data_IF_573779932581
#
_entry.id   IF_573779932581
#
_cell.length_a   1.000
_cell.length_b   1.000
_cell.length_c   1.000
_cell.angle_alpha   90.00
_cell.angle_beta   90.00
_cell.angle_gamma   90.00
#
_symmetry.space_group_name_H-M   'P 1'
#
loop_
_entity.id
_entity.type
_entity.pdbx_description
1 polymer ?
#
# COMPACT_ATOMS: atom_id res chain seq x y z
N UNK A 1 -16.84 20.14 32.47
CA UNK A 1 -15.46 19.15 32.42
C UNK A 1 -15.82 18.45 31.39
N UNK A 2 -14.86 18.81 30.21
CA UNK A 2 -14.79 18.12 28.84
C UNK A 2 -14.01 16.61 28.77
N UNK A 3 -14.70 15.94 28.87
CA UNK A 3 -14.35 14.74 28.99
C UNK A 3 -13.54 14.08 27.55
N UNK A 4 -12.51 13.33 27.62
CA UNK A 4 -11.33 13.13 26.86
C UNK A 4 -11.35 12.84 25.61
N UNK A 5 -10.70 13.86 24.98
CA UNK A 5 -10.34 13.30 23.63
C UNK A 5 -9.58 12.49 23.52
N UNK A 6 -9.96 10.80 23.59
CA UNK A 6 -9.82 9.28 23.02
C UNK A 6 -8.40 10.50 21.26
N UNK A 7 -7.68 10.74 21.60
CA UNK A 7 -6.76 10.70 20.22
C UNK A 7 -6.22 9.43 19.76
N UNK A 8 -6.94 8.30 20.21
CA UNK A 8 -6.33 7.20 19.41
C UNK A 8 -6.64 6.63 18.01
N UNK A 9 -5.65 6.83 17.10
CA UNK A 9 -5.86 6.05 15.94
C UNK A 9 -6.50 4.75 15.70
N UNK A 10 -8.23 4.98 16.17
CA UNK A 10 -8.79 3.41 15.92
C UNK A 10 -9.47 3.90 14.37
N UNK A 11 -9.33 3.14 13.81
CA UNK A 11 -9.77 2.83 12.40
C UNK A 11 -11.01 2.35 12.55
N UNK A 12 -12.12 3.13 13.30
CA UNK A 12 -13.40 2.45 13.63
C UNK A 12 -14.20 2.23 12.26
N UNK A 13 -14.27 1.23 11.79
CA UNK A 13 -14.88 0.87 10.42
C UNK A 13 -14.71 1.00 9.26
N UNK A 14 -12.75 1.42 9.42
CA UNK A 14 -12.36 1.17 8.12
C UNK A 14 -11.56 -0.19 8.29
N UNK A 15 -11.62 -0.91 6.88
CA UNK A 15 -11.03 -1.82 7.24
C UNK A 15 -9.78 -1.79 5.98
N UNK A 16 -9.33 -0.85 5.27
CA UNK A 16 -8.75 0.07 4.45
C UNK A 16 -8.45 1.00 4.12
N UNK A 17 -7.97 2.02 4.05
CA UNK A 17 -6.50 1.46 4.60
C UNK A 17 -6.84 1.46 6.24
N UNK A 18 -5.63 1.20 6.86
CA UNK A 18 -5.55 0.69 8.42
C UNK A 18 -4.87 2.14 8.76
N UNK A 19 -5.09 2.17 9.88
CA UNK A 19 -4.50 3.06 10.94
C UNK A 19 -2.91 3.46 10.48
N UNK A 20 -1.83 4.52 10.50
CA UNK A 20 -0.56 4.14 10.19
C UNK A 20 -0.08 3.73 8.80
N UNK A 21 -1.12 2.89 8.28
CA UNK A 21 -0.56 2.25 6.37
C UNK A 21 0.00 3.20 5.34
N UNK A 22 1.08 2.61 4.72
CA UNK A 22 1.26 3.24 4.09
C UNK A 22 0.84 3.00 2.47
N UNK A 23 0.04 3.49 2.07
CA UNK A 23 -0.29 3.47 0.60
C UNK A 23 -0.04 3.96 -0.63
N UNK A 24 -0.18 2.98 -1.84
CA UNK A 24 0.38 3.75 -2.93
C UNK A 24 -0.59 5.15 -3.07
N UNK A 25 0.13 6.29 -3.97
CA UNK A 25 -0.73 7.33 -4.34
C UNK A 25 -1.53 6.94 -5.16
N UNK A 26 -2.00 6.00 -6.57
CA UNK A 26 -2.36 6.37 -6.90
C UNK A 26 -3.11 4.28 -7.58
N UNK A 27 -4.48 4.20 -7.82
CA UNK A 27 -5.23 2.97 -7.37
C UNK A 27 -5.66 2.64 -6.19
N UNK A 28 -5.41 3.54 -5.23
CA UNK A 28 -5.71 3.11 -3.98
C UNK A 28 -7.19 2.43 -3.92
N UNK A 29 -7.32 1.15 -2.94
CA UNK A 29 -8.92 1.07 -2.59
C UNK A 29 -9.09 1.53 -1.77
N UNK A 30 -9.79 1.71 -1.38
CA UNK A 30 -10.28 2.04 0.21
C UNK A 30 -11.83 1.35 0.78
N UNK A 31 -11.71 0.42 1.79
CA UNK A 31 -13.02 -0.71 2.11
C UNK A 31 -13.09 -0.09 3.74
N UNK A 32 -14.53 -0.19 4.03
CA UNK A 32 -15.02 -0.01 5.28
C UNK A 32 -15.82 -1.20 5.55
N UNK A 33 -16.73 -1.46 6.92
CA UNK A 33 -17.40 -1.83 7.52
C UNK A 33 -19.11 -0.90 6.87
N UNK A 34 -19.89 -2.54 6.54
CA UNK A 34 -21.34 -1.54 6.12
C UNK A 34 -21.68 -0.60 7.36
N UNK A 35 -22.47 0.07 7.60
CA UNK A 35 -23.01 0.99 8.40
C UNK A 35 -24.80 0.76 8.01
N UNK A 36 -25.00 0.61 9.25
CA UNK A 36 -26.59 0.10 8.81
C UNK A 36 -27.41 1.54 9.08
N UNK A 37 -28.51 1.24 7.62
CA UNK A 37 -29.02 2.50 8.22
C UNK A 37 -28.39 3.74 6.86
N UNK A 38 -27.48 3.20 6.53
CA UNK A 38 -26.34 4.20 5.23
C UNK A 38 -27.28 3.78 3.73
N UNK A 39 -28.21 4.35 3.06
CA UNK A 39 -28.06 4.09 1.19
C UNK A 39 -26.71 4.76 0.61
N UNK A 40 -25.88 5.69 1.16
CA UNK A 40 -24.54 5.77 0.15
C UNK A 40 -23.72 5.87 1.22
N UNK A 41 -22.32 6.10 0.69
CA UNK A 41 -21.23 6.94 1.32
C UNK A 41 -20.06 7.80 0.38
N UNK A 42 -19.73 8.82 1.02
CA UNK A 42 -18.86 9.66 0.71
C UNK A 42 -18.08 9.44 0.84
N UNK A 43 -16.94 9.81 0.78
CA UNK A 43 -15.43 9.50 0.91
C UNK A 43 -14.74 10.59 1.14
N UNK A 44 -13.83 11.07 1.81
CA UNK A 44 -12.92 12.49 1.22
C UNK A 44 -11.64 12.21 2.38
N UNK A 45 -11.00 12.83 1.45
CA UNK A 45 -9.44 13.31 1.76
C UNK A 45 -8.96 14.09 1.97
N UNK A 46 -8.49 14.46 3.22
CA UNK A 46 -7.41 15.47 3.27
C UNK A 46 -5.85 15.14 3.79
N UNK A 47 -5.41 16.23 3.52
CA UNK A 47 -3.97 16.47 4.31
C UNK A 47 -4.19 16.23 6.38
N UNK A 48 -3.34 15.91 6.79
CA UNK A 48 -4.10 16.07 8.25
C UNK A 48 -3.73 17.66 8.40
N UNK A 49 -2.46 18.68 7.89
CA UNK A 49 -2.41 19.77 7.81
C UNK A 49 -3.50 20.68 7.42
N UNK A 50 -4.81 20.00 6.96
CA UNK A 50 -5.92 20.84 6.60
C UNK A 50 -5.94 20.92 5.27
N UNK A 51 -5.63 20.59 4.41
CA UNK A 51 -5.51 20.78 3.06
C UNK A 51 -6.49 19.62 2.54
N UNK A 52 -7.55 20.08 1.69
CA UNK A 52 -8.64 18.80 0.51
C UNK A 52 -7.65 18.55 -0.30
N UNK A 53 -7.97 17.26 -0.39
CA UNK A 53 -7.18 16.63 -1.80
C UNK A 53 -8.38 15.62 -2.98
N UNK A 54 -9.47 15.03 -2.16
CA UNK A 54 -9.95 14.56 -3.28
C UNK A 54 -11.37 13.94 -2.31
N UNK A 55 -12.47 13.85 -3.05
CA UNK A 55 -14.21 13.51 -2.49
C UNK A 55 -14.46 12.32 -3.59
N UNK A 56 -14.99 11.78 -3.08
CA UNK A 56 -16.42 10.29 -4.05
C UNK A 56 -17.03 9.51 -3.58
N UNK A 57 -17.81 9.24 -4.35
CA UNK A 57 -19.42 8.76 -3.85
C UNK A 57 -19.29 6.93 -3.85
N UNK A 58 -19.36 5.86 -3.09
CA UNK A 58 -20.12 4.51 -3.44
C UNK A 58 -21.62 4.01 -2.97
N UNK A 59 -22.05 3.78 -3.59
CA UNK A 59 -23.10 2.74 -3.24
C UNK A 59 -22.82 1.62 -2.32
N UNK A 60 -21.49 0.92 -2.51
CA UNK A 60 -21.15 -0.18 -1.77
C UNK A 60 -20.63 0.28 -0.85
N UNK A 61 -19.39 -0.69 -0.08
CA UNK A 61 -18.88 -0.61 1.40
C UNK A 61 -16.72 -0.85 0.71
N UNK A 62 -17.14 0.32 -0.93
CA UNK A 62 -15.34 0.25 -1.21
C UNK A 62 -15.84 1.39 -2.12
N UNK A 63 -14.27 1.77 -2.49
CA UNK A 63 -14.29 2.81 -3.48
C UNK A 63 -12.58 2.73 -3.55
N UNK A 64 -12.50 2.78 -5.41
CA UNK A 64 -10.96 2.95 -5.60
C UNK A 64 -11.22 4.19 -6.06
N UNK A 65 -9.86 4.99 -5.82
CA UNK A 65 -9.05 6.09 -6.82
C UNK A 65 -9.00 5.83 -7.94
N UNK A 66 -9.83 7.38 -8.57
CA UNK A 66 -9.73 7.38 -10.26
C UNK A 66 -8.14 7.09 -10.57
N UNK A 67 -7.69 6.39 -11.76
CA UNK A 67 -6.43 6.46 -12.17
C UNK A 67 -6.11 7.88 -12.16
N UNK A 68 -6.41 8.87 -12.60
CA UNK A 68 -5.98 10.41 -12.31
C UNK A 68 -5.68 11.13 -11.27
N UNK A 69 -6.08 10.61 -10.24
CA UNK A 69 -6.15 11.08 -9.06
C UNK A 69 -5.11 10.82 -8.69
N UNK A 70 -3.74 11.58 -7.77
CA UNK A 70 -2.51 11.56 -7.31
C UNK A 70 -2.77 11.76 -6.18
N UNK A 71 -2.37 10.89 -5.05
CA UNK A 71 -2.25 11.01 -3.18
C UNK A 71 -0.56 12.60 -3.36
N UNK A 72 -0.61 13.04 -2.61
CA UNK A 72 0.34 14.23 -2.43
C UNK A 72 1.29 13.06 -1.73
N UNK A 73 2.70 13.00 -2.10
CA UNK A 73 3.62 11.44 -1.76
C UNK A 73 4.25 11.75 -0.63
N UNK A 74 4.42 11.46 0.40
CA UNK A 74 5.24 11.64 1.56
C UNK A 74 4.36 12.34 2.67
N UNK A 75 2.99 12.05 2.32
CA UNK A 75 2.31 13.41 3.32
C UNK A 75 1.55 12.20 4.32
N UNK A 76 0.97 12.76 5.18
CA UNK A 76 -0.04 12.18 6.49
C UNK A 76 -1.55 12.85 6.40
N UNK A 77 -2.10 11.86 5.32
CA UNK A 77 -3.30 11.63 5.29
C UNK A 77 -4.10 11.26 6.00
N UNK A 78 -5.67 11.81 5.89
CA UNK A 78 -6.97 11.46 6.90
C UNK A 78 -8.00 11.34 6.00
N UNK A 79 -8.48 10.00 5.77
CA UNK A 79 -10.10 9.84 5.12
C UNK A 79 -11.09 9.30 6.19
N UNK A 80 -12.04 10.08 5.31
CA UNK A 80 -13.52 10.36 6.24
C UNK A 80 -14.17 9.10 5.35
N UNK A 81 -15.09 8.56 6.45
CA UNK A 81 -16.66 8.16 5.29
C UNK A 81 -18.00 9.31 5.97
N UNK A 82 -18.93 9.21 5.26
CA UNK A 82 -20.08 10.38 5.25
C UNK A 82 -20.99 9.12 4.89
N UNK A 83 -21.84 9.05 6.25
CA UNK A 83 -23.03 8.40 5.24
C UNK A 83 -24.27 9.20 4.69
N UNK A 84 -24.85 8.63 4.03
CA UNK A 84 -26.36 9.48 3.38
C UNK A 84 -26.96 8.42 3.65
N UNK A 85 -28.23 8.45 4.29
CA UNK A 85 -28.07 10.35 5.50
C UNK A 85 -27.50 10.40 6.09
N UNK A 86 -27.00 11.15 6.94
CA UNK A 86 -25.83 11.87 7.72
C UNK A 86 -25.98 11.63 8.92
N UNK A 87 -27.21 11.49 9.42
CA UNK A 87 -27.84 11.24 10.68
C UNK A 87 -27.55 9.61 11.31
N UNK A 88 -26.85 8.67 10.32
CA UNK A 88 -27.03 7.22 10.87
C UNK A 88 -25.80 7.08 11.55
N UNK A 89 -24.63 7.96 11.53
CA UNK A 89 -23.26 7.61 11.64
C UNK A 89 -22.98 9.27 12.47
N UNK A 90 -22.37 8.74 13.87
CA UNK A 90 -22.13 10.12 14.17
C UNK A 90 -20.59 11.10 13.20
N UNK A 91 -20.70 12.15 12.93
CA UNK A 91 -19.77 12.67 12.41
C UNK A 91 -18.01 12.75 13.15
N UNK A 92 -17.40 12.17 12.13
CA UNK A 92 -16.08 12.37 12.78
C UNK A 92 -15.98 10.69 13.19
N UNK A 93 -16.51 9.72 13.55
CA UNK A 93 -16.34 8.22 14.28
C UNK A 93 -15.49 8.13 13.09
N UNK A 94 -15.86 7.73 11.67
CA UNK A 94 -14.93 7.12 10.57
C UNK A 94 -13.83 7.55 9.81
N UNK A 95 -12.63 7.94 10.49
CA UNK A 95 -11.94 8.44 9.91
C UNK A 95 -10.71 7.24 10.07
N UNK A 96 -9.65 7.42 9.51
CA UNK A 96 -8.72 6.52 9.37
C UNK A 96 -7.30 7.49 8.80
N UNK A 97 -6.47 7.91 9.55
CA UNK A 97 -5.14 8.22 9.05
C UNK A 97 -4.11 7.00 8.71
N UNK A 98 -3.53 7.68 7.33
CA UNK A 98 -2.94 6.74 6.86
C UNK A 98 -1.08 7.81 6.08
N UNK A 99 -0.29 7.16 5.69
CA UNK A 99 0.87 7.52 5.09
C UNK A 99 0.66 7.41 3.36
N UNK A 100 0.77 8.16 2.49
CA UNK A 100 0.72 8.25 1.06
C UNK A 100 2.28 7.85 0.92
N UNK A 101 2.48 7.00 0.43
CA UNK A 101 3.93 6.39 -0.66
C UNK A 101 4.01 6.39 -1.70
N UNK A 102 5.09 6.65 -2.14
CA UNK A 102 6.06 7.01 -3.35
C UNK A 102 5.90 5.55 -3.62
N UNK A 103 5.32 5.11 -4.99
CA UNK A 103 5.47 4.08 -5.80
C UNK A 103 6.74 2.89 -5.74
N UNK A 104 7.70 3.55 -5.45
CA UNK A 104 9.03 2.90 -5.21
C UNK A 104 9.39 3.16 -4.08
N UNK A 105 8.88 3.30 -3.15
CA UNK A 105 9.39 3.59 -1.50
C UNK A 105 8.40 1.84 -1.22
N UNK A 106 7.12 2.19 -1.41
CA UNK A 106 6.08 0.23 -1.43
C UNK A 106 6.82 -0.37 -1.90
N UNK A 107 7.48 -0.74 -3.03
CA UNK A 107 7.86 -2.00 -3.87
C UNK A 107 9.18 -2.03 -3.25
N UNK A 108 10.10 -0.99 -2.88
CA UNK A 108 11.45 -1.62 -1.68
C UNK A 108 10.78 -2.20 0.02
N UNK A 109 10.18 -1.86 0.17
CA UNK A 109 9.31 -2.05 1.27
C UNK A 109 9.10 -4.10 1.40
N UNK A 110 8.64 -3.97 0.23
CA UNK A 110 7.97 -5.51 -0.34
C UNK A 110 9.14 -6.54 -0.24
N UNK A 111 10.37 -5.95 -1.36
CA UNK A 111 11.76 -6.64 -1.76
C UNK A 111 12.24 -6.66 -0.65
N UNK A 112 12.38 -5.93 0.73
CA UNK A 112 13.02 -5.96 2.30
C UNK A 112 12.37 -6.82 2.55
N UNK A 113 11.34 -7.25 2.50
CA UNK A 113 10.09 -8.00 3.27
C UNK A 113 10.22 -9.25 3.04
N UNK A 114 11.15 -9.86 2.26
CA UNK A 114 11.60 -11.12 1.78
C UNK A 114 12.49 -11.60 3.01
N UNK A 115 12.64 -13.11 3.52
CA UNK A 115 13.00 -13.33 4.52
C UNK A 115 14.28 -13.79 3.99
N UNK A 116 15.29 -13.15 4.87
CA UNK A 116 17.34 -13.53 4.48
C UNK A 116 17.28 -14.89 4.15
N UNK A 117 16.93 -15.76 3.67
CA UNK A 117 16.98 -17.21 3.08
C UNK A 117 17.18 -17.17 1.58
N UNK A 118 15.89 -16.01 1.25
CA UNK A 118 15.59 -15.95 -0.45
C UNK A 118 16.87 -15.53 -1.08
N UNK A 119 17.77 -14.70 0.02
CA UNK A 119 18.75 -13.79 -0.97
C UNK A 119 20.21 -14.56 -0.81
N UNK A 120 20.34 -15.70 -0.05
CA UNK A 120 20.88 -17.08 -0.23
C UNK A 120 21.11 -17.86 -1.33
N UNK A 121 19.83 -18.27 -1.74
CA UNK A 121 19.73 -18.99 -2.52
C UNK A 121 19.55 -18.37 -3.89
N UNK A 122 19.58 -16.98 -3.86
CA UNK A 122 19.95 -16.47 -5.38
C UNK A 122 21.70 -16.11 -5.67
N UNK A 123 22.34 -16.22 -4.46
CA UNK A 123 23.85 -15.79 -4.56
C UNK A 123 24.42 -17.47 -4.77
N UNK A 124 23.47 -18.60 -4.42
CA UNK A 124 24.48 -19.79 -4.33
C UNK A 124 23.75 -19.98 -5.94
N UNK A 125 22.70 -20.09 -6.11
CA UNK A 125 22.34 -20.12 -7.87
C UNK A 125 23.50 -20.08 -8.68
N UNK A 126 23.51 -18.21 -8.16
CA UNK A 126 24.72 -17.99 -9.38
C UNK A 126 26.21 -17.95 -9.29
N UNK A 127 26.63 -18.77 -7.94
CA UNK A 127 27.80 -19.06 -7.72
C UNK A 127 27.82 -20.64 -8.85
N UNK A 128 26.69 -21.34 -8.52
CA UNK A 128 26.85 -22.52 -9.57
C UNK A 128 26.29 -22.33 -10.69
N UNK A 129 26.10 -21.46 -11.13
CA UNK A 129 26.07 -20.82 -12.57
C UNK A 129 27.35 -20.89 -12.99
N UNK A 130 28.12 -20.23 -12.42
CA UNK A 130 29.48 -19.82 -13.15
C UNK A 130 30.90 -20.84 -12.96
N UNK A 131 30.30 -21.73 -12.04
CA UNK A 131 31.08 -22.86 -11.80
C UNK A 131 30.96 -24.07 -13.09
N UNK A 132 29.36 -23.67 -13.66
CA UNK A 132 29.28 -24.18 -14.81
C UNK A 132 29.67 -24.31 -16.16
N UNK A 133 29.87 -22.96 -15.94
CA UNK A 133 30.27 -21.82 -17.26
C UNK A 133 31.68 -22.10 -17.51
N UNK A 134 32.73 -22.27 -16.53
CA UNK A 134 34.20 -22.29 -16.58
C UNK A 134 34.75 -23.48 -16.70
N UNK A 135 33.55 -24.75 -16.61
CA UNK A 135 34.06 -25.93 -16.48
C UNK A 135 33.56 -26.42 -18.39
N UNK A 136 32.77 -25.84 -18.74
CA UNK A 136 32.67 -26.16 -20.32
C UNK A 136 33.42 -24.98 -20.98
N UNK A 137 34.12 -24.19 -20.48
CA UNK A 137 35.20 -23.47 -21.14
C UNK A 137 36.40 -24.23 -20.93
N UNK A 138 36.90 -24.93 -20.21
CA UNK A 138 37.77 -25.80 -20.32
C UNK A 138 37.93 -26.93 -20.91
N UNK A 139 36.97 -27.70 -21.16
CA UNK A 139 36.80 -28.68 -22.02
C UNK A 139 36.45 -28.17 -23.66
N UNK A 140 36.13 -27.26 -24.06
CA UNK A 140 36.14 -26.99 -25.67
C UNK A 140 37.88 -26.60 -25.83
N UNK A 141 39.13 -26.44 -25.34
CA UNK A 141 40.37 -25.73 -25.03
C UNK A 141 41.28 -27.14 -25.75
N UNK A 142 40.92 -28.15 -25.17
CA UNK A 142 40.97 -29.71 -25.37
C UNK A 142 41.38 -30.25 -26.57
N UNK A 143 39.86 -29.87 -27.13
CA UNK A 143 39.87 -30.25 -28.64
C UNK A 143 40.50 -29.98 -29.74
N UNK A 144 40.84 -28.36 -29.41
CA UNK A 144 41.80 -27.69 -30.42
C UNK A 144 43.06 -27.90 -30.58
N UNK A 145 43.82 -28.82 -29.67
CA UNK A 145 44.84 -29.11 -29.57
C UNK A 145 45.39 -30.39 -30.03
N UNK A 146 44.80 -31.01 -30.64
CA UNK A 146 44.82 -32.38 -31.14
C UNK A 146 44.73 -32.96 -32.86
N UNK A 147 44.71 -31.51 -33.38
CA UNK A 147 44.54 -31.09 -34.89
C UNK A 147 45.86 -30.67 -35.20
N UNK A 148 47.09 -31.28 -34.90
CA UNK A 148 48.14 -31.26 -36.20
C UNK A 148 49.05 -32.55 -36.84
#
# INVERSE_FOLDING_TARGET
MVPGADRSGASTGFERPVAGETIAGNHSQYRWQPIPGASSYLVRIEEVAGDFVWEGTSHGTSLTLPPDITLPAGRELRAYIITVPRDVAPAGDLSVRFRSGDRMAILKYRTLAAPWPAQLLILIGFLLGIGAAVLRYRASRFESATAT
#
